data_IF_229104753785
#
_entry.id   IF_229104753785
#
_cell.length_a   1.000
_cell.length_b   1.000
_cell.length_c   1.000
_cell.angle_alpha   90.00
_cell.angle_beta   90.00
_cell.angle_gamma   90.00
#
_symmetry.space_group_name_H-M   'P 1'
#
loop_
_entity.id
_entity.type
_entity.pdbx_description
1 polymer ?
#
# COMPACT_ATOMS: atom_id res chain seq x y z
N UNK A 1 28.68 7.06 9.98
CA UNK A 1 27.88 7.28 10.70
C UNK A 1 27.42 8.61 9.67
N UNK A 2 27.66 9.98 10.20
CA UNK A 2 27.56 11.07 10.27
C UNK A 2 27.58 11.45 8.26
N UNK A 3 28.68 11.28 7.97
CA UNK A 3 29.03 10.76 6.42
C UNK A 3 27.94 10.63 5.57
N UNK A 4 27.39 9.01 5.84
CA UNK A 4 25.91 8.61 5.19
C UNK A 4 25.16 9.03 5.36
N UNK A 5 25.12 10.16 6.73
CA UNK A 5 23.26 10.54 6.43
C UNK A 5 23.38 11.72 5.82
N UNK A 6 24.55 12.72 5.47
CA UNK A 6 24.70 13.84 4.86
C UNK A 6 24.87 13.67 3.32
N UNK A 7 25.59 11.95 2.76
CA UNK A 7 25.10 11.64 1.58
C UNK A 7 23.42 11.29 1.09
N UNK A 8 22.63 10.49 1.88
CA UNK A 8 21.42 10.26 2.27
C UNK A 8 20.22 11.57 1.51
N UNK A 9 21.05 12.51 2.80
CA UNK A 9 19.99 14.14 2.68
C UNK A 9 20.58 14.44 1.15
N UNK A 10 21.43 14.75 0.34
CA UNK A 10 21.95 14.92 -0.46
C UNK A 10 21.29 14.14 -1.78
N UNK A 11 21.29 12.87 -1.75
CA UNK A 11 20.83 12.07 -2.53
C UNK A 11 18.94 12.25 -2.20
N UNK A 12 18.05 12.35 -1.55
CA UNK A 12 16.94 12.92 -1.36
C UNK A 12 16.82 14.17 -1.72
N UNK A 13 17.30 14.96 -1.77
CA UNK A 13 17.74 16.34 -2.36
C UNK A 13 17.64 16.34 -4.31
N UNK A 14 18.27 15.86 -4.28
CA UNK A 14 19.10 15.50 -5.82
C UNK A 14 18.21 14.71 -6.65
N UNK A 15 17.82 13.86 -5.89
CA UNK A 15 17.05 12.85 -6.70
C UNK A 15 16.07 11.53 -6.20
N UNK A 16 15.44 11.66 -5.15
CA UNK A 16 14.84 10.91 -4.66
C UNK A 16 13.44 11.97 -4.82
N UNK A 17 13.60 13.50 -4.14
CA UNK A 17 12.38 14.00 -3.83
C UNK A 17 11.54 14.51 -5.34
N UNK A 18 13.36 15.03 -6.26
CA UNK A 18 12.41 15.16 -7.85
C UNK A 18 12.08 13.45 -8.67
N UNK A 19 12.10 13.06 -8.64
CA UNK A 19 12.00 11.51 -9.22
C UNK A 19 9.84 11.19 -8.32
N UNK A 20 10.11 10.84 -6.95
CA UNK A 20 8.77 11.80 -6.22
C UNK A 20 7.81 12.36 -6.89
N UNK A 21 7.83 13.35 -6.85
CA UNK A 21 7.37 14.80 -7.40
C UNK A 21 7.16 14.05 -9.07
N UNK A 22 7.55 13.85 -10.14
CA UNK A 22 7.61 13.34 -11.48
C UNK A 22 6.42 11.77 -11.38
N UNK A 23 6.62 11.39 -10.13
CA UNK A 23 5.56 10.06 -10.11
C UNK A 23 4.49 10.72 -9.72
N UNK A 24 4.25 11.68 -8.82
CA UNK A 24 3.09 12.48 -8.24
C UNK A 24 2.36 12.76 -9.33
N UNK A 25 2.65 13.83 -10.16
CA UNK A 25 2.37 14.10 -11.61
C UNK A 25 1.99 12.91 -12.30
N UNK A 26 2.21 12.15 -12.15
CA UNK A 26 1.26 10.61 -13.20
C UNK A 26 0.39 10.13 -12.39
N UNK A 27 -1.10 10.43 -13.38
CA UNK A 27 -2.69 10.35 -13.08
C UNK A 27 -2.84 8.88 -13.15
N UNK A 28 -2.29 7.87 -12.75
CA UNK A 28 -2.39 6.27 -12.52
C UNK A 28 -3.20 6.02 -11.45
N UNK A 29 -4.38 5.96 -11.80
CA UNK A 29 -5.48 5.42 -10.32
C UNK A 29 -5.31 3.93 -10.77
N UNK A 30 -5.72 3.11 -9.80
CA UNK A 30 -6.20 2.10 -9.55
C UNK A 30 -7.19 1.35 -10.34
N UNK A 31 -7.46 0.12 -11.00
CA UNK A 31 -8.06 -0.15 -11.65
C UNK A 31 -9.72 0.16 -11.54
N UNK A 32 -9.83 -0.07 -9.99
CA UNK A 32 -11.54 0.15 -9.88
C UNK A 32 -11.69 1.73 -10.52
N UNK A 33 -11.38 2.71 -9.93
CA UNK A 33 -11.42 3.94 -10.84
C UNK A 33 -11.18 4.26 -11.36
N UNK A 34 -10.54 3.67 -12.73
CA UNK A 34 -10.16 3.70 -14.12
C UNK A 34 -10.63 2.95 -14.97
N UNK A 35 -11.55 2.84 -15.64
CA UNK A 35 -12.00 1.86 -16.19
C UNK A 35 -11.31 1.58 -17.85
N UNK A 36 -10.33 2.78 -18.15
CA UNK A 36 -9.27 3.10 -19.08
C UNK A 36 -8.17 2.31 -18.85
N UNK A 37 -7.93 1.92 -17.61
CA UNK A 37 -6.62 1.43 -17.00
C UNK A 37 -5.54 0.40 -17.86
N UNK A 38 -6.12 -0.03 -18.95
CA UNK A 38 -5.31 -1.42 -19.22
C UNK A 38 -4.65 -0.46 -20.43
N UNK A 39 -5.89 0.59 -21.27
CA UNK A 39 -5.49 1.12 -22.56
C UNK A 39 -4.54 2.16 -22.58
N UNK A 40 -4.91 3.62 -21.73
CA UNK A 40 -4.49 4.68 -21.30
C UNK A 40 -3.10 5.23 -21.01
N UNK A 41 -2.69 3.76 -20.81
CA UNK A 41 -1.17 4.16 -20.80
C UNK A 41 -0.16 4.73 -19.07
N UNK A 42 -1.31 5.05 -18.61
CA UNK A 42 -0.71 5.68 -17.35
C UNK A 42 0.18 4.73 -16.26
N UNK A 43 -0.56 3.73 -16.13
CA UNK A 43 -0.08 2.62 -15.11
C UNK A 43 1.32 2.20 -15.63
N UNK A 44 1.88 1.74 -17.12
CA UNK A 44 2.51 1.55 -17.57
C UNK A 44 3.59 2.92 -17.92
N UNK A 45 3.50 4.23 -17.65
CA UNK A 45 4.08 5.17 -17.68
C UNK A 45 4.92 5.77 -16.40
N UNK A 46 3.95 4.79 -15.41
CA UNK A 46 4.14 5.15 -13.92
C UNK A 46 5.57 4.26 -13.72
N UNK A 47 4.85 2.82 -14.12
CA UNK A 47 6.45 1.56 -13.64
C UNK A 47 7.61 2.13 -14.46
N UNK A 48 7.21 2.54 -15.79
CA UNK A 48 8.36 2.67 -16.14
C UNK A 48 8.99 4.20 -15.71
N UNK A 49 8.75 5.41 -15.35
CA UNK A 49 9.11 6.23 -14.63
C UNK A 49 10.15 5.44 -13.10
N UNK A 50 9.35 4.82 -12.11
CA UNK A 50 9.80 3.88 -11.37
C UNK A 50 11.14 3.15 -11.84
N UNK A 51 10.99 2.19 -12.58
CA UNK A 51 12.28 1.54 -13.43
C UNK A 51 13.07 2.49 -13.70
N UNK A 52 13.28 3.42 -14.22
CA UNK A 52 14.24 4.17 -14.97
C UNK A 52 15.30 4.85 -13.73
N UNK A 53 14.02 5.23 -12.55
CA UNK A 53 14.62 6.05 -11.63
C UNK A 53 15.83 4.68 -10.97
N UNK A 54 15.07 3.79 -10.27
CA UNK A 54 15.88 3.01 -9.79
C UNK A 54 17.19 2.44 -10.52
N UNK A 55 17.75 2.23 -12.07
CA UNK A 55 18.57 1.44 -12.67
C UNK A 55 18.97 2.78 -12.73
N UNK A 56 18.97 4.12 -12.29
CA UNK A 56 19.74 4.95 -12.66
C UNK A 56 20.84 5.51 -10.99
N UNK A 57 20.49 4.63 -10.09
CA UNK A 57 21.08 4.97 -8.56
C UNK A 57 22.30 3.96 -8.80
N UNK A 58 22.84 3.17 -9.54
CA UNK A 58 23.66 2.29 -9.61
C UNK A 58 24.08 1.60 -8.94
N UNK A 59 23.01 0.91 -8.18
CA UNK A 59 22.75 -0.70 -7.52
C UNK A 59 23.19 -1.41 -8.49
N UNK A 60 24.98 -2.23 -7.38
CA UNK A 60 25.21 -3.03 -8.08
C UNK A 60 24.13 -4.54 -8.50
N UNK A 61 24.43 -5.39 -9.67
CA UNK A 61 23.60 -6.19 -9.79
C UNK A 61 22.16 -6.00 -10.10
N UNK A 62 21.48 -5.25 -9.92
CA UNK A 62 20.39 -4.90 -10.25
C UNK A 62 19.80 -5.07 -11.40
N UNK A 63 18.47 -5.57 -11.99
CA UNK A 63 17.96 -6.28 -12.87
C UNK A 63 16.23 -5.48 -12.53
N UNK A 64 15.78 -5.01 -13.29
CA UNK A 64 14.70 -4.19 -13.12
C UNK A 64 13.72 -4.36 -14.77
N UNK A 65 12.69 -4.90 -14.36
CA UNK A 65 11.63 -5.32 -15.52
C UNK A 65 9.94 -4.58 -15.17
N UNK A 66 8.91 -4.43 -16.35
CA UNK A 66 7.75 -4.23 -15.73
C UNK A 66 7.19 -5.29 -16.59
N UNK A 67 6.59 -6.22 -15.65
CA UNK A 67 6.34 -7.31 -16.21
C UNK A 67 4.41 -6.70 -16.22
N UNK A 68 3.51 -7.30 -17.58
CA UNK A 68 2.68 -6.92 -18.41
C UNK A 68 1.94 -7.95 -18.91
N UNK A 69 1.55 -8.42 -18.75
CA UNK A 69 -0.07 -9.38 -19.24
C UNK A 69 -1.03 -8.68 -19.69
N UNK A 70 -2.16 -9.24 -20.45
CA UNK A 70 -2.95 -8.85 -21.05
C UNK A 70 -4.43 -8.96 -20.26
N UNK A 71 -4.91 -8.20 -19.89
CA UNK A 71 -6.40 -8.24 -19.11
C UNK A 71 -5.55 -8.40 -17.81
N UNK A 72 -4.37 -8.05 -17.15
CA UNK A 72 -3.96 -7.77 -15.66
C UNK A 72 -3.13 -6.52 -15.42
N UNK A 73 -2.87 -6.32 -14.75
CA UNK A 73 -2.19 -5.26 -13.73
C UNK A 73 -0.81 -5.20 -13.84
N UNK A 74 -0.47 -4.16 -13.85
CA UNK A 74 1.44 -4.27 -13.91
C UNK A 74 1.99 -4.74 -13.18
N UNK A 75 2.87 -5.10 -12.86
CA UNK A 75 4.04 -5.67 -11.53
C UNK A 75 6.08 -4.45 -12.37
N UNK A 76 6.11 -4.04 -11.39
CA UNK A 76 7.47 -3.59 -11.62
C UNK A 76 7.92 -4.81 -10.61
N UNK A 77 9.30 -5.54 -11.09
CA UNK A 77 9.71 -6.58 -11.07
C UNK A 77 11.21 -6.11 -10.96
N UNK A 78 11.77 -6.13 -9.32
CA UNK A 78 13.74 -6.24 -9.50
C UNK A 78 13.64 -7.13 -8.54
N UNK A 79 15.35 -7.29 -9.24
CA UNK A 79 16.14 -8.78 -8.72
C UNK A 79 17.33 -7.84 -8.44
N UNK A 80 18.23 -8.25 -7.42
CA UNK A 80 19.49 -7.88 -6.85
C UNK A 80 20.69 -8.98 -6.70
N UNK A 81 21.24 -9.41 -6.97
CA UNK A 81 21.91 -10.27 -6.69
C UNK A 81 22.65 -10.25 -5.56
N UNK A 82 23.15 -11.25 -4.96
CA UNK A 82 23.72 -11.33 -3.36
C UNK A 82 25.10 -10.51 -3.55
N UNK A 83 25.29 -10.08 -1.93
CA UNK A 83 26.59 -9.49 -1.82
C UNK A 83 26.95 -10.43 -0.66
N UNK A 84 27.96 -11.65 -0.80
CA UNK A 84 28.15 -11.96 0.63
C UNK A 84 27.04 -12.58 1.91
N UNK A 85 26.21 -12.56 1.10
CA UNK A 85 25.05 -13.59 1.99
C UNK A 85 24.28 -13.99 1.39
N UNK A 86 23.66 -15.44 2.09
CA UNK A 86 22.48 -16.39 1.03
C UNK A 86 21.10 -16.23 2.18
N UNK A 87 20.98 -15.45 2.35
CA UNK A 87 19.45 -14.93 2.45
C UNK A 87 19.03 -14.32 1.75
N UNK A 88 17.77 -14.41 1.04
CA UNK A 88 17.07 -13.70 0.21
C UNK A 88 15.44 -12.91 1.45
N UNK A 89 16.00 -11.85 1.15
CA UNK A 89 15.10 -10.55 1.29
C UNK A 89 13.69 -10.07 -0.41
N UNK A 90 12.54 -10.14 0.19
CA UNK A 90 11.09 -9.97 -0.78
C UNK A 90 10.88 -8.75 -0.02
N UNK A 91 10.66 -7.71 -0.75
CA UNK A 91 10.43 -6.13 -0.59
C UNK A 91 9.53 -5.83 -1.55
N UNK A 92 7.92 -5.56 -0.75
CA UNK A 92 6.68 -5.27 -1.37
C UNK A 92 6.72 -3.63 -1.07
N UNK A 93 5.45 -3.04 -2.25
CA UNK A 93 5.01 -2.04 -2.40
C UNK A 93 3.60 -1.78 -3.85
N UNK A 94 3.14 -0.82 -3.90
CA UNK A 94 2.52 -0.42 -4.80
C UNK A 94 2.64 0.84 -5.58
N UNK A 95 2.22 1.49 -6.70
CA UNK A 95 1.99 2.48 -7.10
C UNK A 95 1.39 2.95 -8.02
N UNK A 96 -0.02 2.03 -8.01
CA UNK A 96 -1.12 3.11 -8.24
C UNK A 96 -1.80 3.43 -7.36
N UNK A 97 -3.07 4.57 -7.78
CA UNK A 97 -3.18 5.23 -6.93
C UNK A 97 -5.11 5.46 -6.44
N UNK A 98 -5.21 5.79 -5.42
CA UNK A 98 -6.33 6.12 -5.42
C UNK A 98 -7.04 7.42 -5.36
N UNK A 99 -8.24 7.85 -6.16
CA UNK A 99 -8.89 8.83 -6.48
C UNK A 99 -8.84 10.35 -5.60
N UNK A 100 -8.89 11.41 -5.97
CA UNK A 100 -8.92 12.36 -5.49
C UNK A 100 -9.05 12.64 -3.98
N UNK A 101 -10.70 11.63 -3.84
CA UNK A 101 -11.37 11.95 -2.14
C UNK A 101 -11.17 13.15 -2.03
N UNK A 102 -12.61 14.24 -1.90
CA UNK A 102 -12.76 15.41 -1.17
C UNK A 102 -12.51 16.32 -2.16
N UNK A 103 -12.42 17.79 -1.47
CA UNK A 103 -11.60 18.86 -1.50
C UNK A 103 -10.38 19.15 -0.95
N UNK A 104 -9.41 19.50 -2.20
CA UNK A 104 -7.74 19.86 -1.40
C UNK A 104 -7.58 20.89 -1.25
N UNK A 105 -6.70 21.36 0.04
CA UNK A 105 -6.56 22.82 0.35
C UNK A 105 -5.87 23.78 -0.81
N UNK A 106 -6.29 24.55 -0.61
CA UNK A 106 -5.95 25.64 -1.30
C UNK A 106 -4.51 26.01 -1.71
N UNK A 107 -3.50 26.00 -2.70
CA UNK A 107 -3.07 25.54 -3.74
C UNK A 107 -2.09 23.73 -3.86
N UNK A 108 -3.10 22.97 -3.20
CA UNK A 108 -2.64 21.69 -3.29
C UNK A 108 -3.54 21.07 -4.47
N UNK A 109 -2.88 20.26 -5.06
CA UNK A 109 -4.04 19.31 -5.65
C UNK A 109 -3.38 17.52 -5.89
N UNK A 110 -4.03 17.00 -6.53
CA UNK A 110 -3.85 15.38 -6.24
C UNK A 110 -2.50 15.04 -7.53
N UNK A 111 -2.50 15.11 -8.34
CA UNK A 111 -1.37 15.52 -9.31
C UNK A 111 -0.09 16.44 -9.50
N UNK A 112 -0.26 17.51 -8.60
CA UNK A 112 0.39 18.86 -8.30
C UNK A 112 1.53 18.56 -7.24
N UNK A 113 2.79 18.13 -7.71
CA UNK A 113 3.53 17.85 -6.27
C UNK A 113 3.97 19.64 -5.32
N UNK A 114 3.53 19.66 -4.39
CA UNK A 114 4.08 20.88 -3.39
C UNK A 114 4.71 20.61 -2.30
N UNK A 115 5.59 21.23 -2.51
CA UNK A 115 6.61 20.52 -0.68
C UNK A 115 6.15 22.39 -0.35
N UNK A 116 5.88 22.06 1.03
CA UNK A 116 5.22 23.18 1.90
C UNK A 116 6.09 22.62 3.12
N UNK A 117 6.53 23.59 4.10
CA UNK A 117 6.99 23.24 5.83
C UNK A 117 7.46 21.60 5.58
N UNK A 118 8.68 21.76 4.77
CA UNK A 118 9.14 20.32 4.76
C UNK A 118 8.64 18.96 4.90
N UNK A 119 7.06 18.78 4.17
CA UNK A 119 6.34 18.08 3.49
C UNK A 119 5.93 17.93 1.98
N UNK A 120 6.11 16.75 1.33
CA UNK A 120 5.74 16.82 -0.03
C UNK A 120 3.80 16.34 0.40
N UNK A 121 3.22 17.07 -0.98
CA UNK A 121 2.26 17.15 -0.55
C UNK A 121 1.71 16.52 -2.14
N UNK A 122 1.06 15.29 -2.06
CA UNK A 122 0.22 15.25 -3.47
C UNK A 122 -0.14 13.67 -3.31
N UNK A 123 -1.38 13.00 -4.26
CA UNK A 123 -1.62 11.50 -4.34
C UNK A 123 -0.55 10.57 -4.73
N UNK A 124 -0.35 9.46 -3.51
CA UNK A 124 0.99 8.79 -4.29
C UNK A 124 2.06 9.00 -3.39
N UNK A 125 2.10 10.39 -2.89
CA UNK A 125 3.49 10.55 -2.76
C UNK A 125 4.17 9.71 -1.23
N UNK A 126 2.98 9.02 -0.60
CA UNK A 126 3.46 8.35 0.95
C UNK A 126 2.62 7.06 0.82
N UNK A 127 1.18 6.91 -0.23
CA UNK A 127 1.07 5.39 -0.01
C UNK A 127 0.79 5.50 -2.02
N UNK A 128 1.48 4.72 -2.18
CA UNK A 128 2.79 3.80 -1.73
C UNK A 128 4.04 4.18 -2.49
N UNK A 129 4.20 5.88 -3.27
CA UNK A 129 5.35 5.73 -4.05
C UNK A 129 6.55 5.91 -3.49
N UNK A 130 6.63 6.89 -2.43
CA UNK A 130 8.04 6.69 -1.44
C UNK A 130 8.80 5.18 -1.44
N UNK A 131 7.48 4.05 -1.59
CA UNK A 131 8.11 2.41 -1.08
C UNK A 131 9.82 2.25 -2.07
N UNK A 132 9.29 2.32 -3.33
CA UNK A 132 10.83 1.81 -4.34
C UNK A 132 12.07 2.85 -4.20
N UNK A 133 11.39 3.90 -3.77
CA UNK A 133 12.66 5.03 -3.29
C UNK A 133 13.47 4.80 -2.31
N UNK A 134 12.49 4.20 -1.15
CA UNK A 134 13.16 4.13 -0.09
C UNK A 134 14.07 2.74 0.09
N UNK A 135 13.34 1.72 -0.31
CA UNK A 135 14.58 0.83 -0.76
C UNK A 135 15.84 0.46 -1.39
N UNK A 136 15.35 1.03 -2.74
CA UNK A 136 16.75 1.32 -3.57
C UNK A 136 17.39 2.32 -2.98
N UNK A 137 17.24 3.15 -2.14
CA UNK A 137 18.45 4.20 -1.37
C UNK A 137 18.93 3.36 -0.13
N UNK A 138 18.53 2.47 0.33
CA UNK A 138 18.86 1.82 0.98
C UNK A 138 19.48 0.65 0.78
N UNK A 139 19.51 -0.16 -0.52
CA UNK A 139 20.38 -1.15 -0.71
C UNK A 139 21.30 -0.13 -1.49
N UNK A 140 21.89 1.08 -2.04
CA UNK A 140 22.58 1.81 -2.69
C UNK A 140 23.67 2.04 -1.38
N UNK A 141 23.41 2.58 -0.15
CA UNK A 141 23.93 3.12 0.66
C UNK A 141 24.35 1.75 1.48
N UNK A 142 24.13 0.30 1.41
CA UNK A 142 24.26 -0.80 2.19
C UNK A 142 25.55 -1.00 1.24
N UNK A 143 25.55 -1.13 -0.17
CA UNK A 143 26.57 -1.44 -1.17
C UNK A 143 27.65 -0.21 -1.20
N UNK A 144 27.47 1.45 -0.82
CA UNK A 144 28.71 2.28 -0.64
C UNK A 144 29.70 2.27 0.22
N UNK A 145 28.83 1.37 1.86
CA UNK A 145 29.28 1.40 2.76
C UNK A 145 30.43 -0.16 2.67
N UNK A 146 30.16 -0.77 1.70
CA UNK A 146 30.90 -1.82 1.51
C UNK A 146 30.24 -3.10 3.04
N UNK A 147 28.68 -3.16 2.71
CA UNK A 147 28.01 -3.90 3.62
C UNK A 147 27.50 -5.18 2.91
N UNK A 148 27.27 -6.19 3.26
CA UNK A 148 26.70 -7.48 2.46
C UNK A 148 25.51 -7.49 2.72
N UNK A 149 25.07 -8.22 1.60
CA UNK A 149 23.19 -8.48 1.62
C UNK A 149 23.01 -9.38 0.93
N UNK A 150 21.63 -10.31 1.05
CA UNK A 150 21.45 -11.40 0.26
C UNK A 150 20.98 -10.87 -1.33
N UNK A 151 20.48 -11.98 -1.85
CA UNK A 151 19.35 -11.59 -2.84
C UNK A 151 18.51 -11.01 -2.72
N UNK A 152 17.41 -9.83 -3.26
CA UNK A 152 16.68 -8.98 -2.58
C UNK A 152 16.03 -9.11 -4.35
N UNK A 153 14.74 -8.92 -3.79
CA UNK A 153 13.57 -9.10 -4.70
C UNK A 153 12.17 -8.07 -4.22
N UNK A 154 12.16 -7.16 -5.47
CA UNK A 154 11.42 -6.09 -5.14
C UNK A 154 10.38 -6.39 -6.16
N UNK A 155 8.67 -6.06 -5.16
CA UNK A 155 7.36 -6.11 -5.83
C UNK A 155 6.90 -4.82 -5.86
N UNK A 156 6.43 -4.55 -6.83
CA UNK A 156 5.85 -3.11 -6.56
C UNK A 156 4.56 -3.41 -7.28
N UNK A 157 3.36 -3.50 -7.04
CA UNK A 157 2.13 -3.52 -8.10
C UNK A 157 0.91 -2.38 -8.56
N UNK A 158 0.58 -2.98 -9.13
CA UNK A 158 -0.35 -1.14 -9.49
C UNK A 158 -1.84 -1.80 -9.57
N UNK A 159 -2.00 -2.70 -8.84
CA UNK A 159 -3.53 -3.17 -8.26
C UNK A 159 -3.97 -2.87 -7.08
N UNK A 160 -3.47 -2.74 -5.67
CA UNK A 160 -3.73 -2.73 -4.22
C UNK A 160 -4.68 -2.19 -3.87
N UNK A 161 -4.85 -1.05 -4.15
CA UNK A 161 -5.90 -0.01 -4.57
C UNK A 161 -7.41 -0.12 -4.89
N UNK A 162 -7.21 -1.50 -5.79
CA UNK A 162 -8.44 -2.53 -6.11
C UNK A 162 -8.38 -3.67 -5.39
N UNK A 163 -7.77 -4.13 -4.68
CA UNK A 163 -7.37 -5.74 -3.81
C UNK A 163 -6.54 -6.38 -3.88
N UNK A 164 -5.68 -6.23 -4.80
CA UNK A 164 -4.33 -6.90 -5.57
C UNK A 164 -5.11 -8.05 -5.94
N UNK A 165 -5.76 -7.62 -7.30
CA UNK A 165 -6.22 -8.62 -8.31
C UNK A 165 -5.51 -9.98 -8.64
N UNK A 166 -4.37 -9.57 -9.20
CA UNK A 166 -3.21 -9.75 -10.00
C UNK A 166 -2.20 -10.32 -9.24
N UNK A 167 -2.12 -9.55 -7.76
CA UNK A 167 -0.89 -9.97 -6.77
C UNK A 167 -0.35 -11.84 -6.45
N UNK A 168 -1.06 -12.03 -6.27
CA UNK A 168 -1.11 -13.72 -6.16
C UNK A 168 -0.92 -14.30 -7.27
N UNK A 169 -1.20 -13.94 -9.09
CA UNK A 169 -0.97 -14.93 -9.95
C UNK A 169 0.82 -14.45 -10.13
N UNK A 170 1.17 -13.36 -9.92
CA UNK A 170 2.30 -12.75 -10.08
C UNK A 170 3.19 -13.33 -9.55
N UNK A 171 3.15 -13.57 -8.04
CA UNK A 171 3.84 -14.37 -6.79
C UNK A 171 4.37 -15.53 -7.39
N UNK A 172 3.21 -16.64 -7.89
CA UNK A 172 3.07 -17.81 -8.13
C UNK A 172 3.93 -17.87 -9.49
N UNK A 173 3.62 -17.33 -10.65
CA UNK A 173 4.42 -17.21 -12.12
C UNK A 173 5.77 -16.73 -11.75
N UNK A 174 6.45 -15.79 -10.98
CA UNK A 174 7.50 -15.71 -10.60
C UNK A 174 8.54 -16.33 -9.28
N UNK A 175 7.53 -16.85 -8.86
CA UNK A 175 7.92 -17.84 -7.54
C UNK A 175 9.49 -18.27 -7.97
N UNK A 176 10.16 -18.83 -9.13
CA UNK A 176 11.06 -19.69 -9.31
C UNK A 176 11.88 -18.28 -9.30
N UNK A 177 11.97 -17.16 -9.88
CA UNK A 177 13.07 -16.06 -9.33
C UNK A 177 12.42 -15.22 -8.02
N UNK A 178 11.59 -15.66 -7.74
CA UNK A 178 11.92 -14.48 -6.02
C UNK A 178 12.42 -16.08 -4.78
N UNK A 179 12.13 -17.08 -5.59
CA UNK A 179 12.77 -18.30 -4.19
C UNK A 179 12.10 -18.23 -2.73
N UNK A 180 12.70 -18.69 -1.79
CA UNK A 180 12.15 -18.53 -0.82
C UNK A 180 12.57 -17.63 0.07
N UNK A 181 11.91 -16.39 0.57
CA UNK A 181 12.52 -15.36 1.07
C UNK A 181 12.85 -15.84 2.34
N UNK A 182 13.31 -15.57 3.29
CA UNK A 182 13.96 -15.59 4.51
C UNK A 182 13.17 -14.72 5.45
N UNK A 183 13.08 -12.97 4.99
CA UNK A 183 11.97 -12.29 5.58
C UNK A 183 11.39 -11.51 4.60
N UNK A 184 10.55 -10.88 4.82
CA UNK A 184 9.79 -10.03 3.68
C UNK A 184 9.40 -8.74 4.50
N UNK A 185 9.43 -7.23 4.12
CA UNK A 185 8.99 -5.93 3.93
C UNK A 185 7.83 -5.37 3.36
N UNK A 186 6.91 -5.70 3.87
CA UNK A 186 5.57 -4.58 3.26
C UNK A 186 6.02 -3.02 3.49
N UNK A 187 6.16 -2.10 2.63
CA UNK A 187 6.36 -1.08 2.76
C UNK A 187 5.30 0.15 2.56
N UNK A 188 4.48 -0.48 2.78
CA UNK A 188 3.11 0.34 2.29
C UNK A 188 2.54 0.32 4.42
N UNK A 189 3.16 1.41 4.34
CA UNK A 189 2.34 1.50 6.36
C UNK A 189 3.30 3.28 6.41
N UNK A 190 1.48 3.94 6.88
CA UNK A 190 2.26 5.42 7.59
C UNK A 190 2.80 5.46 9.38
N UNK A 191 3.20 6.36 9.60
CA UNK A 191 4.01 6.78 10.38
C UNK A 191 2.81 7.53 11.97
N UNK A 192 3.06 7.37 12.95
CA UNK A 192 2.16 8.13 13.54
C UNK A 192 2.78 9.82 14.05
N UNK A 193 4.33 9.66 13.48
CA UNK A 193 4.88 11.10 13.64
C UNK A 193 6.49 10.78 12.68
N UNK A 194 7.01 11.81 12.74
CA UNK A 194 8.25 11.86 12.13
C UNK A 194 9.57 11.79 12.51
N UNK A 195 9.03 11.82 14.03
CA UNK A 195 10.53 11.74 15.15
C UNK A 195 11.06 10.42 15.09
N UNK A 196 10.57 8.98 14.73
CA UNK A 196 11.02 8.14 14.58
C UNK A 196 10.58 6.94 13.56
N UNK A 197 11.59 5.82 13.26
CA UNK A 197 11.13 4.80 12.56
C UNK A 197 10.16 4.35 13.15
N UNK A 198 8.64 3.72 12.56
CA UNK A 198 8.11 3.35 12.80
C UNK A 198 7.48 1.77 12.31
N UNK A 199 7.57 0.51 12.63
CA UNK A 199 7.10 -0.45 12.58
C UNK A 199 5.63 -1.22 13.00
N UNK A 200 5.09 -1.70 12.15
CA UNK A 200 3.75 -2.11 11.94
C UNK A 200 4.49 -3.92 11.89
N UNK A 201 4.05 -4.41 13.54
CA UNK A 201 4.85 -5.67 13.68
C UNK A 201 3.23 -6.22 13.20
N UNK A 202 1.92 -6.00 13.45
CA UNK A 202 0.87 -6.99 13.54
C UNK A 202 -0.55 -5.90 13.22
N UNK A 203 -1.60 -6.34 12.42
CA UNK A 203 -2.71 -5.81 12.13
C UNK A 203 -3.65 -6.63 12.22
N UNK A 204 -5.24 -5.47 12.38
CA UNK A 204 -6.15 -6.36 12.41
C UNK A 204 -6.98 -6.71 11.69
N UNK A 205 -7.54 -8.50 11.67
CA UNK A 205 -8.22 -9.46 10.89
C UNK A 205 -9.38 -7.94 10.52
N UNK A 206 -9.42 -8.48 8.75
CA UNK A 206 -10.55 -8.20 7.97
C UNK A 206 -11.34 -9.23 7.39
N UNK A 207 -13.09 -8.91 7.42
CA UNK A 207 -13.51 -9.69 6.91
C UNK A 207 -14.90 -8.92 6.31
N UNK A 208 -15.10 -8.85 4.86
CA UNK A 208 -15.92 -8.16 3.78
C UNK A 208 -16.88 -8.73 3.35
N UNK A 209 -17.95 -8.16 3.88
CA UNK A 209 -19.69 -9.48 3.30
C UNK A 209 -20.70 -8.45 2.52
N UNK A 210 -21.10 -8.83 1.35
CA UNK A 210 -22.24 -8.06 1.22
C UNK A 210 -23.37 -8.61 1.28
N UNK A 211 -24.40 -8.23 2.21
CA UNK A 211 -25.83 -8.32 2.17
C UNK A 211 -26.84 -7.78 1.55
N UNK A 212 -27.25 -7.94 1.04
CA UNK A 212 -28.61 -7.96 0.16
C UNK A 212 -30.04 -8.32 0.20
N UNK A 213 -30.84 -7.84 1.15
CA UNK A 213 -32.16 -7.92 1.84
C UNK A 213 -33.17 -7.26 0.79
N UNK A 214 -34.03 -8.38 -0.31
CA UNK A 214 -35.30 -8.17 -0.56
C UNK A 214 -36.82 -9.00 -0.02
N UNK A 215 -37.25 -8.30 0.10
CA UNK A 215 -38.64 -8.42 0.89
C UNK A 215 -39.65 -8.85 -0.07
N UNK A 216 -39.41 -7.79 -1.54
CA UNK A 216 -40.56 -7.85 -2.45
C UNK A 216 -40.04 -7.53 -3.63
N UNK A 217 -40.77 -8.55 -4.35
CA UNK A 217 -40.32 -8.35 -6.02
C UNK A 217 -40.26 -6.86 -6.80
N UNK A 218 -40.82 -6.02 -6.39
CA UNK A 218 -41.39 -5.45 -6.85
C UNK A 218 -41.45 -3.65 -5.60
N UNK A 219 -41.56 -2.71 -5.74
CA UNK A 219 -41.78 -1.68 -4.95
C UNK A 219 -43.54 -1.55 -5.06
N UNK A 220 -43.61 -1.32 -3.73
CA UNK A 220 -45.52 -1.12 -3.78
C UNK A 220 -45.30 0.05 -2.79
N UNK A 221 -46.59 0.83 -2.74
CA UNK A 221 -47.04 2.19 -2.16
C UNK A 221 -46.76 1.64 -0.55
N UNK A 222 -46.56 2.48 0.36
CA UNK A 222 -46.37 2.99 1.87
C UNK A 222 -47.50 2.13 2.33
N UNK A 223 -49.00 3.03 1.97
CA UNK A 223 -50.39 2.54 2.14
C UNK A 223 -50.32 1.31 1.91
N UNK A 224 -49.97 0.69 1.06
CA UNK A 224 -50.58 -0.72 0.70
C UNK A 224 -49.55 -1.86 1.39
N UNK A 225 -48.21 -1.32 2.08
CA UNK A 225 -47.26 -2.37 2.18
C UNK A 225 -46.75 -2.50 3.74
N UNK A 226 -47.44 -1.45 3.95
CA UNK A 226 -46.82 -1.11 5.99
C UNK A 226 -47.77 -1.62 6.50
N UNK A 227 -47.41 -2.85 6.99
CA UNK A 227 -47.93 -4.01 8.06
C UNK A 227 -48.44 -4.94 7.42
N UNK A 228 -47.68 -5.33 6.50
CA UNK A 228 -48.27 -6.10 5.74
C UNK A 228 -46.78 -7.21 5.28
N UNK A 229 -46.16 -6.40 4.43
CA UNK A 229 -44.69 -6.66 4.21
C UNK A 229 -43.35 -6.61 5.00
N UNK A 230 -42.38 -7.18 5.11
CA UNK A 230 -41.43 -6.78 5.81
C UNK A 230 -40.51 -5.58 5.24
N UNK A 231 -40.47 -5.13 6.52
CA UNK A 231 -39.40 -3.64 6.09
C UNK A 231 -37.93 -4.25 5.88
N UNK A 232 -37.14 -4.24 4.67
CA UNK A 232 -35.86 -4.78 4.22
C UNK A 232 -35.01 -4.04 5.15
N UNK A 233 -34.92 -2.58 5.62
CA UNK A 233 -33.62 -2.30 6.59
C UNK A 233 -34.10 -2.83 7.87
N UNK A 234 -35.34 -2.95 8.79
CA UNK A 234 -35.54 -4.04 9.85
C UNK A 234 -34.65 -5.08 9.61
N UNK A 235 -34.81 -5.83 8.84
CA UNK A 235 -34.37 -7.25 8.80
C UNK A 235 -33.22 -7.28 8.14
N UNK A 236 -32.30 -6.31 7.74
CA UNK A 236 -31.19 -6.21 7.33
C UNK A 236 -30.12 -5.66 8.91
N UNK A 237 -31.03 -4.85 9.93
CA UNK A 237 -30.51 -4.78 11.39
C UNK A 237 -30.62 -5.86 12.30
N UNK A 238 -31.27 -6.56 12.21
CA UNK A 238 -31.83 -7.91 12.39
C UNK A 238 -30.17 -8.72 12.34
N UNK A 239 -29.69 -8.83 10.98
CA UNK A 239 -28.74 -9.66 10.00
C UNK A 239 -27.91 -8.76 11.19
N UNK A 240 -27.65 -7.51 10.82
CA UNK A 240 -26.38 -7.20 11.20
C UNK A 240 -26.03 -7.31 13.24
N UNK A 241 -27.15 -7.08 13.49
CA UNK A 241 -27.18 -7.42 15.01
C UNK A 241 -26.81 -8.91 15.35
N UNK A 242 -26.93 -9.57 14.73
CA UNK A 242 -26.58 -11.20 15.18
C UNK A 242 -24.83 -11.05 14.42
N UNK A 243 -23.74 -10.28 13.85
CA UNK A 243 -22.64 -10.18 13.91
C UNK A 243 -22.26 -9.41 14.89
N UNK A 244 -22.51 -7.84 14.95
CA UNK A 244 -22.00 -7.68 15.66
C UNK A 244 -23.38 -6.45 16.74
N UNK A 245 -23.14 -6.28 17.99
CA UNK A 245 -23.77 -6.15 19.20
C UNK A 245 -23.58 -4.62 18.94
N UNK A 246 -24.75 -3.83 18.41
CA UNK A 246 -24.85 -1.84 18.25
C UNK A 246 -25.19 -1.49 19.57
N UNK A 247 -24.87 -2.08 20.74
CA UNK A 247 -24.75 -1.18 22.03
C UNK A 247 -23.24 -1.10 22.47
N UNK A 248 -22.50 -2.44 22.30
CA UNK A 248 -21.51 -2.92 22.61
C UNK A 248 -19.96 -2.94 21.61
N UNK A 249 -20.28 -2.65 20.76
CA UNK A 249 -19.90 -3.00 19.42
C UNK A 249 -19.16 -4.04 19.22
N UNK A 250 -19.43 -5.02 20.20
CA UNK A 250 -19.14 -6.79 20.56
C UNK A 250 -19.04 -7.68 18.84
N UNK A 251 -18.32 -8.11 18.28
CA UNK A 251 -18.24 -9.10 17.18
C UNK A 251 -18.58 -10.21 17.77
N UNK A 252 -19.22 -11.33 17.38
CA UNK A 252 -19.53 -12.64 17.71
C UNK A 252 -18.39 -13.08 17.89
N UNK A 253 -17.96 -14.45 18.84
CA UNK A 253 -17.22 -14.80 18.87
C UNK A 253 -16.29 -15.76 18.04
N UNK A 254 -17.22 -16.48 16.88
CA UNK A 254 -16.25 -17.15 15.82
C UNK A 254 -16.07 -15.94 15.18
N UNK A 255 -16.04 -14.69 14.83
CA UNK A 255 -15.12 -13.70 14.13
C UNK A 255 -14.31 -12.96 15.21
N UNK A 256 -14.15 -13.53 16.59
CA UNK A 256 -13.15 -13.01 17.41
C UNK A 256 -12.14 -14.22 17.51
N UNK A 257 -10.88 -13.65 17.82
CA UNK A 257 -9.40 -14.26 17.91
C UNK A 257 -8.81 -14.18 19.76
N UNK A 258 -8.52 -14.20 20.35
CA UNK A 258 -7.58 -14.54 21.57
C UNK A 258 -6.39 -13.51 21.17
N UNK A 259 -6.53 -12.28 22.18
CA UNK A 259 -5.21 -10.75 21.83
C UNK A 259 -3.80 -11.54 22.64
N UNK A 260 -3.04 -12.11 22.49
CA UNK A 260 -1.69 -12.20 22.87
C UNK A 260 -1.96 -10.83 24.02
N UNK A 261 -1.13 -11.45 25.10
CA UNK A 261 -1.03 -10.06 26.45
C UNK A 261 0.27 -9.06 25.96
N UNK A 262 1.40 -9.82 25.06
CA UNK A 262 2.51 -8.72 24.45
C UNK A 262 1.73 -7.75 23.58
N UNK A 263 0.60 -7.80 22.86
CA UNK A 263 0.12 -6.90 21.95
C UNK A 263 -0.94 -6.13 22.66
N UNK A 264 -1.48 -6.49 23.86
CA UNK A 264 -2.33 -5.38 24.43
C UNK A 264 -1.22 -4.35 25.49
N UNK A 265 0.40 -5.38 25.45
CA UNK A 265 1.18 -4.14 26.19
C UNK A 265 1.29 -3.33 25.46
N UNK A 266 2.02 -3.35 24.07
CA UNK A 266 2.18 -2.81 23.46
C UNK A 266 0.91 -1.76 22.43
N UNK A 267 -0.11 -1.87 22.46
CA UNK A 267 -1.18 -1.29 22.61
C UNK A 267 -1.43 0.00 23.38
N UNK A 268 -1.39 -0.49 24.71
CA UNK A 268 -1.26 0.18 26.23
C UNK A 268 0.13 1.71 25.35
N UNK A 269 1.52 1.19 25.74
CA UNK A 269 2.51 1.94 25.50
C UNK A 269 2.12 3.36 24.23
N UNK A 270 1.47 2.52 22.66
CA UNK A 270 1.08 3.39 21.98
C UNK A 270 0.14 4.42 22.10
N UNK A 271 -1.06 3.60 22.94
CA UNK A 271 -2.07 4.70 23.05
C UNK A 271 -1.43 5.61 24.43
N UNK A 272 -0.44 5.80 25.16
CA UNK A 272 0.23 6.51 25.75
C UNK A 272 0.82 7.37 25.43
N UNK A 273 1.56 7.26 24.56
CA UNK A 273 2.27 7.93 23.40
C UNK A 273 2.05 8.51 22.65
N UNK A 274 0.70 8.29 22.05
CA UNK A 274 -0.18 9.37 21.78
C UNK A 274 -1.27 10.31 22.25
N UNK A 275 -1.51 10.00 23.66
CA UNK A 275 -2.13 11.15 24.11
C UNK A 275 -1.25 12.00 24.72
N UNK A 276 0.47 12.02 24.31
CA UNK A 276 1.10 12.84 24.76
C UNK A 276 1.37 13.90 23.90
N UNK A 277 0.81 13.47 22.81
CA UNK A 277 1.28 13.83 21.16
C UNK A 277 -0.60 14.72 21.07
#
# INVERSE_FOLDING_TARGET
HEQTLKDVQKDFQDSILPGLEDFVRIDNLSPEFDPEWETNGKAEKAGNHLINWALKQGVKGMKAELVKEKGRTHLVFIEIDANGSNKTVLLYGHFDKQPPLGEWDEGLAPTKPVVKDGKLYGRGASDDGYALFAIVESIKVIQLQGGKHGKIVITIESGEESGSPDLVYYLKSLSGRIGTPDVMFCMDSGCIDYSAVWLTTSLRGVVNVECEVECLKESVHSGSGSGIAPDSFTVLRILLDRLDDSKTSKIVAPLSVDIPDYRVADAKKLAEYQKEK
#
